data_IF_571731166363
#
_entry.id   IF_571731166363
#
_cell.length_a   1.000
_cell.length_b   1.000
_cell.length_c   1.000
_cell.angle_alpha   90.00
_cell.angle_beta   90.00
_cell.angle_gamma   90.00
#
_symmetry.space_group_name_H-M   'P 1'
#
loop_
_entity.id
_entity.type
_entity.pdbx_description
1 polymer ?
#
# COMPACT_ATOMS: atom_id res chain seq x y z
N UNK A 1 5.58 5.87 33.74
CA UNK A 1 5.22 6.95 33.12
C UNK A 1 5.37 5.90 31.52
N UNK A 2 6.47 5.79 30.83
CA UNK A 2 6.40 5.67 29.64
C UNK A 2 5.79 4.57 28.94
N UNK A 3 6.08 3.50 29.97
CA UNK A 3 5.31 1.77 29.76
C UNK A 3 3.69 2.16 29.72
N UNK A 4 3.24 2.96 30.35
CA UNK A 4 1.74 3.29 30.54
C UNK A 4 1.13 4.00 29.17
N UNK A 5 2.18 4.77 28.98
CA UNK A 5 1.70 5.60 27.43
C UNK A 5 2.05 4.75 26.26
N UNK A 6 2.75 3.63 26.46
CA UNK A 6 3.37 2.89 25.38
C UNK A 6 1.71 1.61 25.09
N UNK A 7 1.51 0.96 25.96
CA UNK A 7 0.82 0.13 26.44
C UNK A 7 -0.73 0.63 25.91
N UNK A 8 -0.87 1.76 26.28
CA UNK A 8 -1.81 2.60 25.67
C UNK A 8 -2.01 3.28 24.47
N UNK A 9 -0.79 3.83 23.91
CA UNK A 9 -0.88 3.72 22.28
C UNK A 9 -1.21 2.62 21.49
N UNK A 10 -0.47 1.24 22.36
CA UNK A 10 -0.93 -0.26 21.27
C UNK A 10 -2.58 -0.30 21.88
N UNK A 11 -3.17 -0.08 23.03
CA UNK A 11 -4.20 -0.55 23.48
C UNK A 11 -5.55 0.44 22.11
N UNK A 12 -5.10 1.20 21.66
CA UNK A 12 -5.64 2.38 21.02
C UNK A 12 -5.64 1.86 19.39
N UNK A 13 -4.03 1.19 18.88
CA UNK A 13 -3.55 0.29 17.53
C UNK A 13 -4.88 -0.63 17.57
N UNK A 14 -5.00 -1.40 18.84
CA UNK A 14 -5.49 -2.83 18.60
C UNK A 14 -7.37 -2.60 18.52
N UNK A 15 -7.50 -1.36 18.99
CA UNK A 15 -9.12 -0.94 19.19
C UNK A 15 -9.55 -0.83 17.58
N UNK A 16 -8.76 0.39 17.08
CA UNK A 16 -9.20 0.96 16.13
C UNK A 16 -9.05 -0.60 14.67
N UNK A 17 -7.90 -1.57 14.64
CA UNK A 17 -7.81 -2.56 14.08
C UNK A 17 -9.19 -3.32 13.94
N UNK A 18 -9.75 -4.13 15.93
CA UNK A 18 -11.21 -4.68 15.75
C UNK A 18 -12.31 -4.14 15.57
N UNK A 19 -12.34 -2.27 15.65
CA UNK A 19 -13.63 -1.76 15.31
C UNK A 19 -13.45 -1.33 13.69
N UNK A 20 -12.59 -1.58 12.88
CA UNK A 20 -12.57 -1.31 11.77
C UNK A 20 -12.67 -3.32 11.12
N UNK A 21 -12.49 -3.94 11.73
CA UNK A 21 -13.13 -5.55 11.34
C UNK A 21 -14.57 -5.82 11.89
N UNK A 22 -14.67 -5.42 12.82
CA UNK A 22 -16.68 -4.84 13.63
C UNK A 22 -17.47 -4.45 12.25
N UNK A 23 -16.59 -3.52 11.63
CA UNK A 23 -17.68 -2.60 10.57
C UNK A 23 -17.75 -3.58 9.17
N UNK A 24 -16.49 -3.73 9.22
CA UNK A 24 -16.31 -5.00 8.08
C UNK A 24 -17.30 -6.26 7.82
N UNK A 25 -17.34 -6.67 9.33
CA UNK A 25 -18.35 -7.98 9.44
C UNK A 25 -19.75 -7.50 9.44
N UNK A 26 -20.33 -6.47 10.16
CA UNK A 26 -21.03 -5.82 9.69
C UNK A 26 -21.50 -5.60 8.19
N UNK A 27 -20.62 -4.61 7.16
CA UNK A 27 -21.21 -4.63 6.10
C UNK A 27 -21.29 -6.00 5.25
N UNK A 28 -20.41 -6.91 5.56
CA UNK A 28 -20.42 -8.12 5.18
C UNK A 28 -21.82 -8.97 4.93
N UNK A 29 -22.42 -8.70 5.85
CA UNK A 29 -23.76 -9.65 6.62
C UNK A 29 -24.93 -8.45 5.94
N UNK A 30 -24.78 -7.79 6.22
CA UNK A 30 -26.00 -6.32 6.10
C UNK A 30 -25.90 -5.58 4.65
N UNK A 31 -24.66 -5.83 3.75
CA UNK A 31 -24.79 -4.76 3.06
C UNK A 31 -23.97 -5.30 2.18
N UNK A 32 -22.97 -6.44 1.61
CA UNK A 32 -22.40 -7.38 0.78
C UNK A 32 -23.34 -7.11 -0.43
N UNK A 33 -24.76 -7.87 -0.31
CA UNK A 33 -25.55 -8.05 -1.53
C UNK A 33 -25.78 -6.85 -2.16
N UNK A 34 -26.35 -5.90 -1.52
CA UNK A 34 -26.84 -4.40 -1.89
C UNK A 34 -25.64 -4.04 -2.85
N UNK A 35 -24.03 -4.11 -2.27
CA UNK A 35 -23.07 -4.38 -2.75
C UNK A 35 -22.76 -4.94 -4.18
N UNK A 36 -22.55 -5.78 -4.07
CA UNK A 36 -22.76 -7.30 -5.52
C UNK A 36 -23.52 -6.81 -6.56
N UNK A 37 -24.77 -6.38 -6.19
CA UNK A 37 -25.87 -5.82 -7.02
C UNK A 37 -25.31 -5.17 -8.09
N UNK A 38 -24.44 -3.80 -7.88
CA UNK A 38 -24.13 -3.16 -8.39
C UNK A 38 -22.84 -3.01 -9.84
N UNK A 39 -22.47 -4.43 -9.23
CA UNK A 39 -21.55 -4.81 -10.50
C UNK A 39 -21.85 -6.16 -11.18
N UNK A 40 -22.53 -5.79 -12.51
CA UNK A 40 -23.03 -6.36 -13.02
C UNK A 40 -22.29 -6.86 -14.07
N UNK A 41 -21.42 -6.15 -15.07
CA UNK A 41 -20.66 -6.47 -15.72
C UNK A 41 -19.52 -7.37 -15.48
N UNK A 42 -18.85 -6.63 -13.95
CA UNK A 42 -17.87 -7.55 -13.51
C UNK A 42 -18.36 -9.39 -13.59
N UNK A 43 -17.09 -9.85 -14.33
CA UNK A 43 -16.81 -11.65 -13.86
C UNK A 43 -16.05 -11.69 -12.46
N UNK A 44 -15.40 -10.45 -12.16
CA UNK A 44 -14.55 -10.30 -10.64
C UNK A 44 -15.47 -10.75 -9.41
N UNK A 45 -16.67 -9.90 -9.35
CA UNK A 45 -17.67 -10.25 -8.73
C UNK A 45 -18.36 -11.48 -8.73
N UNK A 46 -18.82 -12.02 -9.67
CA UNK A 46 -19.48 -12.84 -9.45
C UNK A 46 -18.33 -14.78 -9.30
N UNK A 47 -17.23 -14.37 -10.10
CA UNK A 47 -16.05 -15.89 -9.91
C UNK A 47 -15.20 -15.36 -8.21
N UNK A 48 -15.16 -14.06 -7.47
CA UNK A 48 -15.20 -14.30 -6.33
C UNK A 48 -16.08 -14.86 -5.13
N UNK A 49 -17.65 -14.42 -5.62
CA UNK A 49 -18.54 -14.81 -5.23
C UNK A 49 -18.70 -16.69 -4.90
N UNK A 50 -18.15 -17.47 -6.36
CA UNK A 50 -18.36 -18.73 -6.46
C UNK A 50 -16.56 -18.99 -5.43
N UNK A 51 -15.70 -18.59 -5.30
CA UNK A 51 -14.09 -18.82 -4.67
C UNK A 51 -14.28 -18.89 -3.52
N UNK A 52 -14.56 -17.89 -3.32
CA UNK A 52 -14.93 -17.24 -1.31
C UNK A 52 -16.02 -17.78 -0.74
N UNK A 53 -17.05 -18.15 -1.28
CA UNK A 53 -18.23 -18.68 -0.88
C UNK A 53 -19.12 -17.83 0.32
N UNK A 54 -19.76 -18.31 0.82
CA UNK A 54 -20.85 -17.72 1.55
C UNK A 54 -20.47 -17.09 3.32
N UNK A 55 -19.34 -18.27 3.57
CA UNK A 55 -18.63 -17.96 4.80
C UNK A 55 -18.64 -16.51 5.00
N UNK A 56 -18.41 -16.21 6.61
CA UNK A 56 -17.89 -14.94 7.57
C UNK A 56 -16.75 -14.05 6.76
N UNK A 57 -15.79 -15.15 6.75
CA UNK A 57 -14.45 -14.58 6.39
C UNK A 57 -14.49 -14.35 4.35
N UNK A 58 -15.19 -15.11 3.92
CA UNK A 58 -15.22 -15.09 2.43
C UNK A 58 -15.87 -13.96 2.40
N UNK A 59 -16.96 -13.65 2.78
CA UNK A 59 -18.71 -12.27 3.09
C UNK A 59 -17.38 -10.60 3.10
N UNK A 60 -16.70 -10.78 4.28
CA UNK A 60 -15.88 -9.95 4.85
C UNK A 60 -14.17 -9.35 3.64
N UNK A 61 -14.17 -10.79 2.78
CA UNK A 61 -13.30 -10.34 1.66
C UNK A 61 -13.65 -9.87 0.41
N UNK A 62 -14.46 -10.11 0.41
CA UNK A 62 -15.91 -9.27 -0.98
C UNK A 62 -16.01 -8.28 -0.96
N UNK A 63 -16.58 -7.51 0.82
CA UNK A 63 -16.45 -6.66 1.27
C UNK A 63 -15.36 -5.30 0.76
N UNK A 64 -13.92 -6.35 1.21
CA UNK A 64 -12.97 -5.34 1.55
C UNK A 64 -12.66 -5.45 -0.16
N UNK A 65 -12.57 -6.39 -1.14
CA UNK A 65 -12.15 -6.04 -2.70
C UNK A 65 -13.45 -5.03 -3.00
N UNK A 66 -14.57 -4.85 -3.03
CA UNK A 66 -15.12 -3.82 -3.89
C UNK A 66 -14.81 -2.35 -2.77
N UNK A 67 -14.54 -2.29 -1.57
CA UNK A 67 -13.66 -1.56 -1.31
C UNK A 67 -13.01 -0.98 -1.84
N UNK A 68 -11.71 -1.54 -2.04
CA UNK A 68 -10.74 -1.60 -2.27
C UNK A 68 -10.86 -1.21 -3.98
N UNK A 69 -11.57 -1.78 -4.60
CA UNK A 69 -12.30 -1.03 -6.18
C UNK A 69 -13.07 0.20 -5.92
N UNK A 70 -13.67 0.48 -5.26
CA UNK A 70 -14.18 2.02 -4.98
C UNK A 70 -13.00 3.14 -4.58
N UNK A 71 -11.44 2.73 -3.91
CA UNK A 71 -11.05 4.11 -3.20
C UNK A 71 -9.37 3.20 -3.00
N UNK A 72 -8.64 2.05 -3.16
CA UNK A 72 -7.30 1.90 -3.15
C UNK A 72 -6.83 1.90 -4.26
N UNK A 73 -5.99 2.61 -4.58
CA UNK A 73 -4.97 2.65 -5.56
C UNK A 73 -3.63 1.92 -5.32
N UNK A 74 -3.55 0.87 -4.55
CA UNK A 74 -2.50 0.27 -4.04
C UNK A 74 -3.08 -1.21 -4.85
N UNK A 75 -3.90 -1.46 -4.83
CA UNK A 75 -4.61 -3.06 -5.78
C UNK A 75 -3.71 -2.98 -6.88
N UNK A 76 -2.65 -4.03 -6.60
CA UNK A 76 -1.87 -4.22 -7.63
C UNK A 76 -2.45 -4.84 -9.78
N UNK A 77 -3.38 -4.21 -9.76
CA UNK A 77 -4.56 -5.07 -10.44
C UNK A 77 -5.37 -4.47 -11.03
N UNK A 78 -5.62 -3.28 -11.45
CA UNK A 78 -7.15 -2.81 -12.07
C UNK A 78 -7.23 -3.71 -13.23
N UNK A 79 -7.33 -5.28 -12.74
CA UNK A 79 -7.73 -6.46 -13.33
C UNK A 79 -8.26 -6.07 -14.62
N UNK A 80 -9.71 -5.42 -14.18
CA UNK A 80 -10.65 -5.18 -15.02
C UNK A 80 -11.08 -3.59 -15.33
N UNK A 81 -10.78 -3.02 -16.43
CA UNK A 81 -10.98 -2.02 -16.93
C UNK A 81 -13.03 -1.73 -16.53
N UNK A 82 -13.89 -2.79 -16.97
CA UNK A 82 -14.91 -2.62 -16.55
C UNK A 82 -15.13 -2.99 -15.28
N UNK A 83 -15.33 -3.72 -14.14
CA UNK A 83 -15.28 -3.29 -12.67
C UNK A 83 -14.91 -2.07 -11.90
N UNK A 84 -13.53 -1.85 -12.38
CA UNK A 84 -13.37 -0.16 -11.76
C UNK A 84 -14.56 0.99 -13.04
N UNK A 85 -14.77 1.06 -13.94
CA UNK A 85 -16.19 2.06 -13.83
C UNK A 85 -17.01 1.52 -13.24
N UNK A 86 -17.84 0.25 -13.33
CA UNK A 86 -18.71 0.04 -12.32
C UNK A 86 -18.50 0.84 -10.97
N UNK A 87 -17.35 0.83 -10.25
CA UNK A 87 -16.95 0.88 -9.30
C UNK A 87 -17.10 3.02 -8.36
N UNK A 88 -17.10 3.27 -10.23
CA UNK A 88 -17.10 4.59 -10.24
C UNK A 88 -17.84 5.43 -9.90
N UNK A 89 -19.15 4.56 -10.44
CA UNK A 89 -20.63 4.87 -10.41
C UNK A 89 -21.23 4.09 -9.22
N UNK A 90 -20.36 3.29 -8.20
CA UNK A 90 -20.85 2.66 -7.04
C UNK A 90 -21.29 3.98 -6.33
N UNK A 91 -22.30 3.62 -5.15
CA UNK A 91 -23.14 4.85 -5.15
C UNK A 91 -22.55 5.22 -3.76
N UNK A 92 -22.63 6.71 -3.20
CA UNK A 92 -21.63 7.37 -1.70
C UNK A 92 -22.19 6.48 -0.96
N UNK A 93 -23.09 6.27 -0.19
CA UNK A 93 -24.03 5.43 0.74
C UNK A 93 -23.77 4.24 0.98
N UNK A 94 -23.13 3.63 0.07
CA UNK A 94 -22.77 1.95 0.23
C UNK A 94 -20.33 2.43 -0.16
N UNK A 95 -20.45 3.13 -0.57
CA UNK A 95 -18.94 3.52 -0.49
C UNK A 95 -18.47 3.44 0.74
N UNK A 96 -18.89 4.39 1.89
CA UNK A 96 -18.63 4.32 3.19
C UNK A 96 -18.85 3.21 4.16
N UNK A 97 -19.28 1.99 3.80
CA UNK A 97 -18.61 0.58 4.51
C UNK A 97 -17.17 0.14 3.87
N UNK A 98 -16.95 0.48 2.94
CA UNK A 98 -15.39 -0.30 2.09
C UNK A 98 -14.76 1.06 2.88
N UNK A 99 -14.99 2.74 2.85
CA UNK A 99 -13.66 3.72 3.19
C UNK A 99 -13.48 3.66 4.71
N UNK A 100 -14.49 3.66 5.45
CA UNK A 100 -13.97 3.83 6.98
C UNK A 100 -13.21 2.99 7.65
N UNK A 101 -13.43 1.49 7.30
CA UNK A 101 -12.91 0.40 8.30
C UNK A 101 -11.31 0.47 7.67
N UNK A 102 -11.03 0.66 6.53
CA UNK A 102 -9.76 0.79 5.70
C UNK A 102 -9.29 2.34 6.06
N UNK A 103 -9.57 3.45 6.74
CA UNK A 103 -9.00 4.81 7.44
C UNK A 103 -8.90 4.19 8.71
N UNK A 104 -9.55 3.37 9.27
CA UNK A 104 -9.06 3.12 10.63
C UNK A 104 -8.07 1.85 10.88
N UNK A 105 -8.21 0.89 9.49
CA UNK A 105 -6.81 0.24 9.19
C UNK A 105 -5.82 0.82 9.43
N UNK A 106 -5.51 1.92 8.34
CA UNK A 106 -4.37 2.73 7.75
C UNK A 106 -4.09 3.77 8.97
N UNK A 107 -4.93 4.38 9.78
CA UNK A 107 -4.67 5.05 10.96
C UNK A 107 -3.82 4.41 11.91
N UNK A 108 -4.03 2.50 12.19
CA UNK A 108 -3.93 1.72 13.25
C UNK A 108 -2.10 1.69 12.80
N UNK A 109 -1.97 1.19 11.44
CA UNK A 109 -1.12 0.99 10.67
C UNK A 109 -0.04 1.58 10.85
N UNK A 110 -0.43 2.82 10.73
CA UNK A 110 0.46 3.90 10.86
C UNK A 110 1.44 4.49 12.08
N UNK A 111 0.07 4.08 12.88
CA UNK A 111 0.56 4.22 14.22
C UNK A 111 1.48 3.24 14.96
N UNK A 112 1.09 1.86 14.60
CA UNK A 112 1.95 1.04 14.91
C UNK A 112 3.67 1.25 14.42
N UNK A 113 3.54 1.59 13.06
CA UNK A 113 4.89 1.73 12.87
C UNK A 113 5.08 3.21 13.65
N UNK A 114 4.76 4.20 13.66
CA UNK A 114 5.34 5.18 14.62
C UNK A 114 5.98 4.56 15.94
N UNK A 115 5.14 3.62 16.65
CA UNK A 115 5.29 3.07 17.72
C UNK A 115 6.75 2.10 17.83
N UNK A 116 6.68 1.29 16.46
CA UNK A 116 7.84 0.29 16.50
C UNK A 116 8.83 1.52 16.12
N UNK A 117 9.31 2.62 15.46
CA UNK A 117 9.95 3.54 14.87
C UNK A 117 10.64 3.79 16.18
N UNK A 118 9.70 4.51 16.90
CA UNK A 118 9.74 5.83 18.48
C UNK A 118 10.92 3.85 19.42
N UNK A 119 10.38 2.74 19.75
CA UNK A 119 10.94 1.34 20.06
C UNK A 119 11.97 1.59 19.66
N UNK A 120 12.49 1.48 18.74
CA UNK A 120 13.70 0.61 18.12
C UNK A 120 15.07 1.96 18.25
N UNK A 121 14.48 2.99 17.53
CA UNK A 121 15.19 4.34 18.04
C UNK A 121 15.40 4.63 19.73
N UNK A 122 14.89 4.14 20.14
CA UNK A 122 14.81 3.75 22.07
C UNK A 122 16.06 2.81 22.34
N UNK A 123 16.00 1.61 21.63
CA UNK A 123 16.79 0.22 21.58
C UNK A 123 18.00 0.91 20.85
N UNK A 124 18.01 1.32 20.15
CA UNK A 124 19.46 1.73 19.40
C UNK A 124 19.99 3.00 19.95
N UNK A 125 19.83 3.70 20.46
CA UNK A 125 20.24 4.54 21.18
C UNK A 125 20.95 3.87 22.72
N UNK A 126 20.48 3.04 23.53
CA UNK A 126 20.95 1.76 24.22
C UNK A 126 21.70 1.10 23.78
N UNK A 127 21.80 0.42 22.68
CA UNK A 127 22.71 -0.44 22.02
C UNK A 127 24.01 0.32 21.57
N UNK A 128 23.99 1.35 21.24
CA UNK A 128 25.13 1.98 20.94
C UNK A 128 25.87 2.55 22.13
N UNK A 129 25.36 2.91 23.00
CA UNK A 129 25.89 3.70 24.92
C UNK A 129 26.63 2.67 25.35
N UNK A 130 26.14 0.93 25.14
CA UNK A 130 26.96 0.01 26.25
C UNK A 130 27.87 -0.35 25.18
N UNK A 131 28.89 -1.39 25.82
CA UNK A 131 29.85 -1.96 25.45
C UNK A 131 29.09 -3.07 24.51
N UNK A 132 29.20 -3.12 23.45
CA UNK A 132 28.32 -4.79 22.42
C UNK A 132 29.31 -5.22 21.84
N UNK A 133 29.38 -6.41 20.92
CA UNK A 133 30.28 -7.17 20.16
C UNK A 133 30.33 -6.50 18.79
N UNK A 134 31.56 -6.79 17.83
CA UNK A 134 31.86 -6.49 16.86
C UNK A 134 30.41 -6.99 15.78
N UNK A 135 30.13 -7.77 16.05
CA UNK A 135 29.32 -8.78 15.14
C UNK A 135 27.77 -8.12 15.47
N UNK A 136 27.54 -7.45 16.85
CA UNK A 136 26.36 -6.82 17.26
C UNK A 136 26.44 -5.55 16.40
N UNK A 137 27.43 -5.00 16.47
CA UNK A 137 27.55 -3.79 15.64
C UNK A 137 27.19 -3.75 14.25
N UNK A 138 27.94 -5.00 13.62
CA UNK A 138 27.82 -4.81 12.40
C UNK A 138 26.01 -5.54 11.97
N UNK A 139 25.57 -6.07 12.26
CA UNK A 139 23.64 -6.31 12.28
C UNK A 139 23.41 -5.27 12.33
N UNK A 140 23.41 -3.93 13.90
CA UNK A 140 23.18 -3.09 14.02
C UNK A 140 23.21 -1.83 12.71
N UNK A 141 24.68 -1.84 12.07
CA UNK A 141 24.73 -0.89 11.15
C UNK A 141 24.22 -1.35 9.64
N UNK A 142 23.95 -2.69 9.79
CA UNK A 142 23.34 -2.95 8.47
C UNK A 142 21.84 -2.52 8.18
N UNK A 143 21.32 -2.85 9.53
CA UNK A 143 20.12 -2.47 9.57
C UNK A 143 19.71 -1.37 9.23
N UNK A 144 20.45 -0.48 10.41
CA UNK A 144 20.36 0.94 9.70
C UNK A 144 20.78 1.85 8.43
N UNK A 145 21.23 0.54 7.68
CA UNK A 145 21.54 1.29 6.43
C UNK A 145 20.02 1.03 5.59
N UNK A 146 19.71 -0.14 5.97
CA UNK A 146 18.19 -0.46 5.39
C UNK A 146 17.61 0.76 5.14
N UNK A 147 17.64 1.11 6.63
CA UNK A 147 16.65 2.17 7.00
C UNK A 147 17.07 3.46 6.44
N UNK A 148 18.18 3.96 6.37
CA UNK A 148 18.58 5.35 5.54
C UNK A 148 18.47 5.13 3.96
N UNK A 149 18.46 3.92 3.16
CA UNK A 149 18.10 3.57 2.00
C UNK A 149 16.78 4.14 1.90
N UNK A 150 15.65 3.30 2.98
CA UNK A 150 14.22 3.62 2.74
C UNK A 150 13.69 4.71 2.87
N UNK A 151 14.88 5.42 3.67
CA UNK A 151 14.17 6.83 3.56
C UNK A 151 14.69 7.80 2.48
N UNK A 152 15.98 7.83 2.23
CA UNK A 152 16.60 8.69 1.14
C UNK A 152 15.40 7.80 -0.14
N UNK A 153 15.03 6.33 -0.36
CA UNK A 153 13.71 6.23 -1.75
C UNK A 153 12.55 7.03 -1.19
N UNK A 154 12.16 7.13 0.05
CA UNK A 154 11.40 7.66 0.08
C UNK A 154 10.89 9.45 0.22
N UNK A 155 11.93 10.22 0.20
CA UNK A 155 12.41 11.29 0.08
C UNK A 155 12.30 11.56 -1.51
N UNK A 156 12.69 11.01 -2.27
CA UNK A 156 13.32 11.20 -3.85
C UNK A 156 11.64 11.00 -4.38
N UNK A 157 10.95 9.81 -3.90
CA UNK A 157 9.74 9.33 -4.04
C UNK A 157 8.82 10.77 -3.94
N UNK A 158 8.97 11.23 -2.91
CA UNK A 158 8.23 12.78 -2.13
C UNK A 158 8.95 13.67 -3.05
N UNK A 159 9.81 14.24 -3.54
CA UNK A 159 10.06 14.81 -4.70
C UNK A 159 9.69 14.97 -5.68
N UNK A 160 9.79 13.76 -6.58
CA UNK A 160 9.58 13.03 -7.77
C UNK A 160 8.00 13.53 -7.51
N UNK A 161 6.96 13.21 -6.75
CA UNK A 161 4.87 13.32 -6.59
C UNK A 161 4.88 14.78 -6.70
N UNK A 162 5.80 15.32 -5.88
CA UNK A 162 6.01 16.80 -6.02
C UNK A 162 5.92 17.44 -7.44
N UNK A 163 7.31 17.29 -8.03
CA UNK A 163 7.90 18.01 -8.91
C UNK A 163 7.97 17.66 -10.32
N UNK A 164 7.84 16.33 -10.64
CA UNK A 164 7.93 15.69 -11.58
C UNK A 164 6.84 14.89 -12.21
N UNK A 165 5.64 14.64 -11.29
CA UNK A 165 4.51 13.94 -11.40
C UNK A 165 3.90 14.61 -12.85
N UNK A 166 3.48 15.42 -12.90
CA UNK A 166 2.82 15.94 -13.79
C UNK A 166 3.22 16.08 -15.78
N UNK A 167 4.55 16.12 -15.38
CA UNK A 167 5.42 15.42 -16.48
C UNK A 167 5.77 14.32 -16.61
N UNK A 168 5.56 13.59 -16.12
CA UNK A 168 5.58 12.01 -15.75
C UNK A 168 4.15 11.99 -16.12
N UNK A 169 3.11 12.12 -16.01
CA UNK A 169 1.41 11.63 -16.37
C UNK A 169 1.05 12.21 -17.89
N UNK A 170 1.94 13.31 -18.31
CA UNK A 170 2.06 13.58 -19.83
C UNK A 170 2.35 13.09 -20.65
N UNK A 171 3.23 11.95 -20.08
CA UNK A 171 3.41 10.32 -21.11
C UNK A 171 2.55 9.35 -21.36
N UNK A 172 1.72 9.49 -20.07
CA UNK A 172 0.91 8.18 -19.79
C UNK A 172 -0.61 8.76 -20.10
N UNK A 173 -1.42 9.40 -20.87
CA UNK A 173 -2.32 10.44 -21.44
C UNK A 173 -3.46 9.64 -21.68
N UNK A 174 -3.22 8.04 -22.78
CA UNK A 174 -4.10 6.90 -23.46
C UNK A 174 -4.45 5.90 -22.17
N UNK A 175 -3.62 5.79 -20.93
CA UNK A 175 -3.86 5.14 -19.83
C UNK A 175 -4.96 5.85 -18.94
N UNK A 176 -6.14 5.25 -19.33
CA UNK A 176 -7.73 4.90 -18.71
C UNK A 176 -7.17 5.22 -17.00
N UNK A 177 -6.35 4.28 -16.64
CA UNK A 177 -5.95 4.05 -15.19
C UNK A 177 -5.36 5.37 -14.55
N UNK A 178 -4.29 6.07 -15.39
CA UNK A 178 -3.73 7.63 -14.87
C UNK A 178 -4.68 8.28 -14.89
N UNK A 179 -5.48 8.48 -15.94
CA UNK A 179 -6.85 9.78 -16.22
C UNK A 179 -7.66 9.79 -14.56
N UNK A 180 -8.08 8.02 -14.70
CA UNK A 180 -9.03 8.09 -13.65
C UNK A 180 -8.26 8.74 -12.25
N UNK A 181 -7.29 8.45 -11.73
CA UNK A 181 -6.21 8.58 -10.39
C UNK A 181 -5.93 10.33 -10.32
N UNK A 182 -5.92 10.36 -11.31
CA UNK A 182 -5.86 12.40 -11.33
C UNK A 182 -7.24 12.98 -11.17
N UNK A 183 -7.91 12.43 -11.95
CA UNK A 183 -9.71 13.05 -11.29
C UNK A 183 -10.14 12.91 -10.05
N UNK A 184 -9.64 11.45 -9.40
CA UNK A 184 -10.06 10.54 -8.23
C UNK A 184 -9.10 11.18 -6.73
N UNK A 185 -8.13 11.42 -7.04
CA UNK A 185 -7.01 11.54 -5.93
C UNK A 185 -6.74 13.05 -5.80
N UNK A 186 -6.89 13.59 -6.77
CA UNK A 186 -6.39 15.43 -6.84
C UNK A 186 -4.91 15.33 -6.93
N UNK A 187 -4.39 16.67 -6.20
CA UNK A 187 -3.16 17.35 -5.73
C UNK A 187 -2.92 17.07 -4.59
N UNK A 188 -3.57 16.45 -3.75
CA UNK A 188 -3.16 16.37 -2.16
C UNK A 188 -1.69 15.26 -2.36
N UNK A 189 -0.94 15.80 -1.30
CA UNK A 189 0.23 14.96 -0.84
C UNK A 189 0.09 13.72 -1.22
N UNK A 190 -0.84 12.95 -1.07
CA UNK A 190 -1.08 11.28 -0.54
C UNK A 190 -1.90 11.10 -2.32
N UNK A 191 -2.81 12.00 -2.71
CA UNK A 191 -3.05 11.40 -3.84
C UNK A 191 -2.27 11.43 -5.23
N UNK A 192 -0.84 12.44 -4.45
CA UNK A 192 0.32 12.42 -5.80
C UNK A 192 1.17 11.22 -5.22
N UNK A 193 1.57 10.86 -3.68
CA UNK A 193 2.08 9.83 -3.76
C UNK A 193 1.42 8.91 -4.26
N UNK A 194 0.18 8.73 -4.27
CA UNK A 194 -0.62 7.41 -4.64
C UNK A 194 -0.64 7.23 -6.28
N UNK A 195 -0.78 8.56 -6.69
CA UNK A 195 -0.58 8.44 -8.73
C UNK A 195 0.88 8.12 -9.07
N UNK A 196 1.98 8.75 -8.20
CA UNK A 196 3.51 8.24 -8.63
C UNK A 196 3.34 6.44 -8.40
N UNK A 197 3.01 5.97 -7.35
CA UNK A 197 3.09 4.71 -6.98
C UNK A 197 2.72 3.83 -7.87
N UNK A 198 1.00 4.03 -8.31
CA UNK A 198 0.54 3.43 -9.53
C UNK A 198 1.29 3.39 -11.00
N UNK A 199 2.07 4.58 -11.54
CA UNK A 199 2.61 4.62 -12.60
C UNK A 199 4.17 3.44 -12.12
N UNK A 200 4.63 3.76 -10.80
CA UNK A 200 5.73 2.88 -10.58
C UNK A 200 5.53 1.48 -10.89
N UNK A 201 4.45 1.23 -10.87
CA UNK A 201 3.83 -0.18 -11.08
C UNK A 201 3.78 -0.71 -12.61
N UNK A 202 3.00 0.42 -12.96
CA UNK A 202 2.80 0.08 -14.49
C UNK A 202 4.23 -0.05 -15.47
N UNK A 203 5.27 0.89 -14.81
CA UNK A 203 6.67 0.63 -15.69
C UNK A 203 7.22 -0.55 -15.10
N UNK A 204 6.89 -1.40 -14.15
CA UNK A 204 7.70 -2.43 -14.01
C UNK A 204 6.78 -3.65 -14.05
N UNK A 205 5.56 -3.98 -14.47
CA UNK A 205 4.42 -5.00 -14.59
C UNK A 205 5.17 -5.25 -16.39
N UNK A 206 4.90 -6.52 -15.95
CA UNK A 206 5.05 -7.22 -17.42
C UNK A 206 3.95 -6.93 -18.48
N UNK A 207 4.17 -6.79 -19.93
CA UNK A 207 3.48 -6.70 -21.00
C UNK A 207 2.20 -7.39 -20.96
N UNK A 208 2.35 -9.29 -21.00
CA UNK A 208 1.28 -9.93 -20.57
C UNK A 208 0.26 -9.33 -19.77
N UNK A 209 0.78 -8.93 -18.34
CA UNK A 209 -0.23 -7.87 -17.68
C UNK A 209 -0.87 -7.18 -18.17
N UNK A 210 -0.48 -5.94 -18.78
CA UNK A 210 -0.58 -4.54 -18.95
C UNK A 210 -1.49 -4.55 -20.37
N UNK A 211 -1.24 -6.07 -21.34
CA UNK A 211 -2.03 -6.39 -22.05
C UNK A 211 -4.02 -6.57 -21.93
N UNK A 212 -3.85 -7.11 -20.65
CA UNK A 212 -5.16 -8.12 -20.27
C UNK A 212 -6.00 -6.33 -19.54
N UNK A 213 -5.37 -5.70 -19.18
CA UNK A 213 -5.86 -4.46 -18.20
C UNK A 213 -5.94 -3.00 -18.90
N UNK A 214 -5.08 -2.77 -19.24
CA UNK A 214 -4.10 -1.30 -19.77
C UNK A 214 -3.43 -1.42 -21.01
N UNK A 215 -4.33 -2.23 -22.18
CA UNK A 215 -3.15 -1.76 -23.32
C UNK A 215 -2.81 -0.63 -24.41
N UNK A 216 -3.73 0.12 -23.81
CA UNK A 216 -3.67 1.47 -24.83
C UNK A 216 -2.47 1.67 -23.94
N UNK A 217 -1.47 1.26 -22.66
CA UNK A 217 -0.29 2.43 -22.16
C UNK A 217 0.58 1.78 -22.93
N UNK A 218 0.89 0.69 -23.30
CA UNK A 218 2.02 -0.07 -23.63
C UNK A 218 2.48 0.24 -25.01
N UNK A 219 2.37 0.99 -25.76
CA UNK A 219 3.19 2.09 -26.85
C UNK A 219 3.86 3.28 -25.51
N UNK A 220 2.89 4.49 -24.88
CA UNK A 220 3.37 5.01 -24.09
C UNK A 220 4.07 4.72 -23.19
N UNK A 221 4.93 3.50 -22.94
CA UNK A 221 5.94 2.45 -22.13
C UNK A 221 6.76 2.84 -22.87
N UNK A 222 6.86 2.36 -24.22
CA UNK A 222 8.01 2.27 -25.26
C UNK A 222 8.79 3.66 -25.14
N UNK A 223 7.90 4.89 -25.25
CA UNK A 223 8.48 5.58 -26.03
C UNK A 223 8.62 6.81 -24.49
N UNK A 224 8.54 5.75 -23.26
CA UNK A 224 8.70 6.99 -21.99
C UNK A 224 10.41 7.20 -21.95
N UNK A 225 10.50 8.32 -21.72
CA UNK A 225 12.18 8.91 -21.67
C UNK A 225 12.92 8.25 -20.62
N UNK A 226 13.92 7.79 -20.54
CA UNK A 226 14.64 6.81 -19.82
C UNK A 226 15.15 7.92 -18.54
N UNK A 227 15.22 8.95 -18.52
CA UNK A 227 15.93 9.86 -17.47
C UNK A 227 14.58 9.68 -16.61
N UNK A 228 13.31 10.18 -16.66
CA UNK A 228 12.32 9.91 -16.28
C UNK A 228 11.62 8.52 -15.37
N UNK A 229 12.22 7.76 -16.20
CA UNK A 229 11.92 6.23 -15.83
C UNK A 229 12.83 6.14 -15.25
N UNK A 230 13.82 5.99 -14.71
CA UNK A 230 14.61 6.20 -13.69
C UNK A 230 14.45 6.41 -12.28
N UNK A 231 14.05 7.87 -12.74
CA UNK A 231 13.39 8.70 -11.51
C UNK A 231 12.05 7.93 -10.83
N UNK A 232 11.76 7.31 -11.04
CA UNK A 232 10.35 6.48 -11.18
C UNK A 232 10.91 5.13 -10.18
N UNK A 233 11.57 4.63 -10.88
CA UNK A 233 12.07 3.08 -11.02
C UNK A 233 12.69 2.43 -10.09
N UNK A 234 14.08 3.48 -9.66
CA UNK A 234 14.70 3.07 -9.00
C UNK A 234 14.42 3.62 -7.89
N UNK A 235 13.67 4.59 -7.00
CA UNK A 235 13.51 4.71 -5.82
C UNK A 235 12.69 3.60 -5.10
N UNK A 236 11.51 3.15 -6.30
CA UNK A 236 10.65 2.03 -5.97
C UNK A 236 11.16 0.56 -5.64
N UNK A 237 12.45 0.34 -6.45
CA UNK A 237 12.87 -0.62 -6.35
C UNK A 237 13.95 -0.55 -5.04
N UNK A 238 14.74 0.72 -4.66
CA UNK A 238 15.12 1.00 -3.23
C UNK A 238 14.28 0.95 -2.51
N UNK A 239 13.21 1.18 -2.21
CA UNK A 239 12.16 1.03 -1.23
C UNK A 239 11.80 -0.39 -1.01
N UNK A 240 11.24 -1.32 -2.47
CA UNK A 240 10.91 -2.67 -2.25
C UNK A 240 12.04 -3.34 -1.90
N UNK A 241 13.10 -3.03 -1.81
CA UNK A 241 14.43 -3.85 -1.35
C UNK A 241 14.94 -4.15 -0.37
N UNK A 242 15.10 -2.79 0.37
CA UNK A 242 15.06 -2.15 1.98
C UNK A 242 14.48 -2.90 2.73
N UNK A 243 13.20 -2.65 2.49
CA UNK A 243 12.08 -4.11 3.59
C UNK A 243 12.86 -5.06 3.79
N UNK A 244 11.94 -6.19 2.89
CA UNK A 244 12.76 -6.82 2.86
C UNK A 244 14.09 -7.79 3.31
N UNK A 245 14.97 -6.22 2.86
CA UNK A 245 16.58 -6.81 3.63
C UNK A 245 16.74 -6.31 4.77
N UNK A 246 15.85 -5.55 5.44
CA UNK A 246 16.19 -5.06 6.57
C UNK A 246 15.11 -6.11 7.53
N UNK A 247 13.92 -7.31 7.02
CA UNK A 247 13.39 -8.36 7.81
C UNK A 247 14.20 -9.61 7.62
N UNK A 248 15.41 -9.58 6.44
CA UNK A 248 16.47 -10.80 6.25
C UNK A 248 17.41 -10.71 7.23
N UNK A 249 17.80 -9.41 7.36
CA UNK A 249 19.18 -9.03 8.84
C UNK A 249 18.32 -8.92 9.58
N UNK A 250 17.46 -8.93 10.16
CA UNK A 250 16.99 -9.02 11.89
C UNK A 250 16.80 -10.24 11.84
N UNK A 251 15.91 -11.37 11.25
CA UNK A 251 15.96 -12.64 11.04
C UNK A 251 17.11 -13.86 11.14
N UNK A 252 18.39 -13.24 10.42
CA UNK A 252 19.55 -13.68 10.69
C UNK A 252 20.21 -13.87 12.15
N UNK A 253 20.12 -12.20 12.46
CA UNK A 253 20.57 -11.41 14.04
C UNK A 253 20.03 -12.42 14.93
N UNK A 254 18.43 -12.61 14.63
CA UNK A 254 17.76 -13.57 15.98
C UNK A 254 18.60 -15.08 15.36
N UNK A 255 18.73 -15.84 14.52
CA UNK A 255 18.99 -16.73 14.47
C UNK A 255 20.27 -17.65 15.09
N UNK A 256 21.15 -16.09 14.79
CA UNK A 256 22.70 -16.15 15.00
C UNK A 256 23.18 -16.11 16.30
N UNK A 257 21.69 -15.78 17.45
CA UNK A 257 21.80 -15.27 18.93
C UNK A 257 22.11 -13.92 19.25
N UNK A 258 22.86 -12.92 17.78
CA UNK A 258 23.36 -11.66 18.43
C UNK A 258 22.41 -10.66 19.01
N UNK A 259 20.80 -10.96 18.61
CA UNK A 259 19.99 -10.16 19.74
C UNK A 259 19.44 -11.04 20.59
N UNK A 260 19.58 -12.25 21.23
CA UNK A 260 19.39 -12.97 22.19
C UNK A 260 20.29 -12.45 23.75
#
# INVERSE_FOLDING_TARGET
>A
MTEFIYLSAWGTVLLLVFLGEAITLFAAYWRLDQMEHHFIASQFVATDRKRLGNGPLGRMKRVRQIGALTGLVTYPLMLERPTVMEAERFPVHLKKWGAVPRSLRRIAFMGACMLLLSLGFERLCTMVSTPTSDLKLLYVAALIACVVVAVAALLVRTYVSFFKLAAIESFLKESYFVARNQRVLGDSVYGRSCRLYHISNILCLDYGYLQASDPEVIPEIDRFPLPLRRWVIIPARMFGYSVPGFVAVYCAAMIFGVFA
#
